data_IF_764987493316
#
_entry.id   IF_764987493316
#
_cell.length_a   1.000
_cell.length_b   1.000
_cell.length_c   1.000
_cell.angle_alpha   90.00
_cell.angle_beta   90.00
_cell.angle_gamma   90.00
#
_symmetry.space_group_name_H-M   'P 1'
#
loop_
_entity.id
_entity.type
_entity.pdbx_description
1 polymer ?
#
# COMPACT_ATOMS: atom_id res chain seq x y z
N UNK A 1 8.63 57.57 12.25
CA UNK A 1 7.38 56.84 12.83
C UNK A 1 6.80 55.67 12.51
N UNK A 2 6.98 54.58 11.46
CA UNK A 2 5.86 53.91 11.56
C UNK A 2 5.84 52.43 12.65
N UNK A 3 4.42 52.45 13.04
CA UNK A 3 4.37 51.29 14.26
C UNK A 3 3.88 50.11 12.87
N UNK A 4 4.61 48.61 13.92
CA UNK A 4 4.17 47.56 13.19
C UNK A 4 3.66 47.07 13.79
N UNK A 5 2.66 46.36 13.39
CA UNK A 5 1.43 45.85 13.74
C UNK A 5 1.55 44.15 13.36
N UNK A 6 2.44 43.84 14.12
CA UNK A 6 2.65 41.94 14.11
C UNK A 6 1.45 41.66 14.41
N UNK A 7 0.97 40.57 13.38
CA UNK A 7 -0.47 39.77 13.47
C UNK A 7 -0.36 39.06 14.44
N UNK A 8 -1.52 39.20 15.63
CA UNK A 8 -1.62 38.11 16.51
C UNK A 8 -1.94 36.36 16.15
N UNK A 9 -1.83 36.24 14.51
CA UNK A 9 -2.06 35.01 14.15
C UNK A 9 -0.88 34.13 14.32
N UNK A 10 0.11 34.59 14.04
CA UNK A 10 1.53 33.75 14.19
C UNK A 10 1.74 33.23 15.34
N UNK A 11 1.21 34.18 16.14
CA UNK A 11 1.88 33.39 18.30
C UNK A 11 0.87 32.80 18.28
N UNK A 12 -0.50 32.39 17.91
CA UNK A 12 -1.59 31.39 18.49
C UNK A 12 -1.02 30.13 17.48
N UNK A 13 -0.45 30.09 16.27
CA UNK A 13 -0.26 29.09 15.81
C UNK A 13 1.46 29.04 16.06
N UNK A 14 2.38 29.47 17.05
CA UNK A 14 3.67 29.37 17.29
C UNK A 14 3.03 28.59 18.54
N UNK A 15 1.90 28.59 19.66
CA UNK A 15 1.61 28.37 20.78
C UNK A 15 1.01 26.93 20.56
N UNK A 16 0.24 26.44 19.30
CA UNK A 16 -0.70 25.31 19.23
C UNK A 16 0.88 24.50 18.58
N UNK A 17 1.67 24.94 18.25
CA UNK A 17 3.09 23.84 17.61
C UNK A 17 4.15 23.73 18.85
N UNK A 18 4.29 24.91 20.31
CA UNK A 18 4.92 24.07 21.07
C UNK A 18 4.17 23.63 22.23
N UNK A 19 2.50 23.21 21.95
CA UNK A 19 2.16 22.94 22.64
C UNK A 19 1.79 20.99 22.67
N UNK A 20 2.49 20.86 21.54
CA UNK A 20 2.86 19.10 20.87
C UNK A 20 3.75 18.78 21.90
N UNK A 21 4.67 19.60 22.31
CA UNK A 21 6.01 19.18 22.52
C UNK A 21 5.83 18.72 23.77
N UNK A 22 5.05 18.95 24.74
CA UNK A 22 4.40 18.63 26.12
C UNK A 22 4.42 16.90 26.32
N UNK A 23 4.95 15.98 25.97
CA UNK A 23 4.94 14.79 26.17
C UNK A 23 6.15 14.27 27.32
N UNK A 24 5.33 14.33 28.06
CA UNK A 24 5.97 13.50 29.38
C UNK A 24 7.35 12.01 28.45
N UNK A 25 8.06 11.69 28.45
CA UNK A 25 8.85 10.94 27.84
C UNK A 25 9.46 9.87 28.77
N UNK A 26 8.51 8.93 29.27
CA UNK A 26 9.47 7.76 29.24
C UNK A 26 10.87 8.02 28.90
N UNK A 27 11.69 7.46 28.89
CA UNK A 27 12.83 7.59 27.93
C UNK A 27 13.29 6.28 27.85
N UNK A 28 12.22 6.01 26.32
CA UNK A 28 11.73 4.67 25.51
C UNK A 28 13.12 4.71 24.97
N UNK A 29 14.53 4.12 24.96
CA UNK A 29 15.28 3.67 24.16
C UNK A 29 15.07 3.46 23.02
N UNK A 30 14.79 4.18 21.86
CA UNK A 30 14.52 3.83 20.43
C UNK A 30 15.67 3.84 19.88
N UNK A 31 16.31 2.53 19.49
CA UNK A 31 17.54 2.22 18.82
C UNK A 31 16.86 2.39 17.13
N UNK A 32 17.81 3.39 16.38
CA UNK A 32 17.20 3.33 14.69
C UNK A 32 18.22 2.96 14.55
N UNK A 33 17.97 2.34 13.24
CA UNK A 33 19.11 2.05 11.66
C UNK A 33 18.51 2.80 10.49
N UNK A 34 19.79 2.65 9.85
CA UNK A 34 19.69 3.26 8.46
C UNK A 34 20.60 2.45 7.34
N UNK A 35 19.74 2.23 6.62
CA UNK A 35 20.09 0.96 5.29
C UNK A 35 19.88 1.47 4.20
N UNK A 36 21.00 1.91 3.28
CA UNK A 36 21.27 2.07 2.03
C UNK A 36 21.46 0.88 1.05
N UNK A 37 20.70 0.53 0.74
CA UNK A 37 21.20 -0.45 -0.93
C UNK A 37 21.25 0.33 -1.98
N UNK A 38 22.05 -0.61 -3.07
CA UNK A 38 22.02 -0.59 -4.40
C UNK A 38 21.41 -1.56 -4.86
N UNK A 39 20.55 -1.44 -6.17
CA UNK A 39 20.15 -2.88 -7.02
C UNK A 39 20.33 -2.56 -8.19
N UNK A 40 20.24 -4.07 -8.73
CA UNK A 40 20.26 -4.05 -10.18
C UNK A 40 19.26 -5.43 -10.51
N UNK A 41 18.54 -5.41 -11.30
CA UNK A 41 17.34 -5.98 -11.85
C UNK A 41 17.07 -5.91 -13.11
N UNK A 42 15.86 -6.82 -13.28
CA UNK A 42 15.09 -6.73 -14.42
C UNK A 42 13.32 -6.60 -14.63
N UNK A 43 12.55 -6.30 -15.10
CA UNK A 43 11.29 -5.86 -15.17
C UNK A 43 10.75 -6.80 -15.66
N UNK A 44 9.52 -7.91 -14.81
CA UNK A 44 9.28 -8.79 -15.31
C UNK A 44 7.96 -8.90 -16.22
N UNK A 45 7.79 -9.73 -17.49
CA UNK A 45 6.97 -10.03 -18.12
C UNK A 45 5.67 -10.23 -17.99
N UNK A 46 5.08 -9.69 -17.22
CA UNK A 46 3.69 -10.08 -16.97
C UNK A 46 2.37 -10.04 -17.19
N UNK A 47 2.69 -8.89 -18.25
CA UNK A 47 1.78 -8.63 -19.61
C UNK A 47 1.79 -8.51 -20.64
N UNK A 48 2.02 -9.26 -21.81
CA UNK A 48 2.12 -8.84 -23.10
C UNK A 48 2.77 -7.55 -23.81
N UNK A 49 1.73 -6.52 -23.05
CA UNK A 49 1.51 -5.31 -23.80
C UNK A 49 2.78 -4.38 -23.12
N UNK A 50 3.53 -5.16 -22.29
CA UNK A 50 4.81 -4.50 -21.55
C UNK A 50 5.90 -4.99 -22.44
N UNK A 51 5.81 -6.26 -23.05
CA UNK A 51 7.10 -6.39 -23.67
C UNK A 51 7.95 -5.38 -24.07
N UNK A 52 7.50 -4.50 -25.16
CA UNK A 52 8.37 -3.24 -25.98
C UNK A 52 9.23 -2.35 -25.03
N UNK A 53 8.73 -2.30 -23.58
CA UNK A 53 9.11 -1.70 -22.83
C UNK A 53 10.50 -2.37 -21.84
N UNK A 54 10.48 -3.55 -21.56
CA UNK A 54 11.30 -4.43 -21.13
C UNK A 54 13.03 -4.41 -22.02
N UNK A 55 13.81 -2.97 -22.16
CA UNK A 55 14.46 -2.90 -22.76
C UNK A 55 15.87 -2.81 -22.08
N UNK A 56 15.60 -2.90 -20.79
CA UNK A 56 17.47 -2.78 -20.40
C UNK A 56 17.13 -3.16 -18.65
N UNK A 57 18.06 -3.29 -17.80
CA UNK A 57 17.71 -4.03 -16.72
C UNK A 57 18.23 -2.48 -15.36
N UNK A 58 16.74 -2.22 -14.51
CA UNK A 58 16.46 -1.57 -13.90
C UNK A 58 17.76 -1.35 -12.91
N UNK A 59 18.27 0.23 -12.23
CA UNK A 59 19.03 0.10 -11.19
C UNK A 59 18.61 1.18 -10.22
N UNK A 60 19.36 0.96 -9.14
CA UNK A 60 18.51 2.17 -7.71
C UNK A 60 19.29 2.20 -6.79
N UNK A 61 18.30 2.71 -6.32
CA UNK A 61 18.65 3.00 -4.29
C UNK A 61 17.76 2.49 -3.52
N UNK A 62 17.91 1.77 -2.59
CA UNK A 62 16.82 1.90 -1.54
C UNK A 62 17.79 2.51 -0.01
N UNK A 63 16.69 3.69 0.40
CA UNK A 63 17.20 4.18 1.74
C UNK A 63 15.99 3.76 2.68
N UNK A 64 16.62 3.59 3.65
CA UNK A 64 15.51 3.21 4.77
C UNK A 64 16.02 3.85 6.01
N UNK A 65 14.64 4.17 6.91
CA UNK A 65 15.07 4.52 8.45
C UNK A 65 14.16 3.27 9.12
N UNK A 66 13.93 2.71 9.96
CA UNK A 66 14.13 1.88 10.68
C UNK A 66 13.79 2.34 12.73
N UNK A 67 12.79 1.39 12.63
CA UNK A 67 13.01 1.37 14.46
C UNK A 67 12.77 0.27 14.76
N UNK A 68 13.54 -0.04 15.71
CA UNK A 68 13.27 -1.41 16.07
C UNK A 68 12.87 -1.65 17.43
N UNK A 69 12.28 -2.39 17.50
CA UNK A 69 11.19 -2.94 18.23
C UNK A 69 11.82 -3.99 19.82
N UNK A 70 11.13 -4.41 20.75
CA UNK A 70 11.77 -5.03 21.91
C UNK A 70 10.52 -5.68 22.94
N UNK A 71 9.03 -5.24 22.26
CA UNK A 71 8.04 -5.92 23.17
C UNK A 71 7.45 -4.42 24.41
N UNK A 72 8.04 -3.22 23.59
CA UNK A 72 7.21 -2.38 24.38
C UNK A 72 5.34 -1.97 24.34
N UNK A 73 5.42 -2.77 23.15
CA UNK A 73 4.11 -2.72 22.90
C UNK A 73 3.83 -4.46 22.78
N UNK A 74 2.28 -5.29 23.31
CA UNK A 74 2.19 -6.54 23.58
C UNK A 74 2.31 -6.95 22.05
N UNK A 75 2.19 -6.26 20.56
CA UNK A 75 1.83 -6.83 19.30
C UNK A 75 3.34 -6.89 18.68
N UNK A 76 4.53 -6.52 19.32
CA UNK A 76 5.73 -6.70 19.15
C UNK A 76 6.10 -8.30 19.27
N UNK A 77 5.80 -8.13 20.46
CA UNK A 77 6.24 -9.82 21.14
C UNK A 77 5.62 -10.98 20.39
N UNK A 78 4.18 -10.76 20.03
CA UNK A 78 3.38 -11.68 19.38
C UNK A 78 3.94 -12.06 17.85
N UNK A 79 4.62 -11.01 17.15
CA UNK A 79 4.98 -10.63 15.94
C UNK A 79 6.31 -11.24 15.89
N UNK A 80 7.29 -11.55 16.82
CA UNK A 80 8.44 -11.97 16.58
C UNK A 80 9.41 -10.37 16.55
N UNK A 81 9.00 -9.32 16.92
CA UNK A 81 10.05 -8.09 17.14
C UNK A 81 10.19 -7.15 15.46
N UNK A 82 8.70 -7.44 14.89
CA UNK A 82 9.14 -6.58 13.56
C UNK A 82 9.69 -5.31 13.76
N UNK A 83 10.54 -5.06 12.88
CA UNK A 83 10.91 -3.60 12.90
C UNK A 83 10.12 -2.78 12.16
N UNK A 84 9.89 -1.73 12.13
CA UNK A 84 8.91 -0.43 11.25
C UNK A 84 9.44 1.00 11.04
N UNK A 85 9.38 1.66 9.75
CA UNK A 85 9.58 2.34 9.73
C UNK A 85 9.56 2.56 8.06
N UNK A 86 10.21 3.79 7.54
CA UNK A 86 9.79 4.38 6.14
C UNK A 86 11.25 4.13 5.04
N UNK A 87 10.86 4.20 3.98
CA UNK A 87 11.71 3.54 2.42
C UNK A 87 11.63 4.97 1.49
N UNK A 88 12.89 5.30 1.11
CA UNK A 88 12.65 5.74 -0.01
C UNK A 88 13.48 4.61 -0.91
N UNK A 89 12.95 4.68 -2.36
CA UNK A 89 13.64 4.36 -3.85
C UNK A 89 13.59 5.34 -4.77
N UNK A 90 14.60 5.10 -5.33
CA UNK A 90 14.86 5.97 -6.67
C UNK A 90 15.32 4.91 -7.54
N UNK A 91 14.30 4.68 -8.37
CA UNK A 91 14.63 3.57 -9.46
C UNK A 91 14.89 4.37 -11.23
N UNK A 92 15.68 3.77 -11.48
CA UNK A 92 15.83 4.34 -13.26
C UNK A 92 15.27 2.97 -13.53
N UNK A 93 14.41 3.05 -14.78
CA UNK A 93 13.80 2.03 -15.65
C UNK A 93 14.62 1.46 -17.03
N UNK A 94 16.05 2.52 -17.19
CA UNK A 94 16.80 1.93 -18.08
C UNK A 94 15.42 1.82 -19.57
N UNK A 95 15.12 2.82 -19.55
CA UNK A 95 13.85 3.14 -20.51
C UNK A 95 13.50 4.42 -21.11
N UNK A 96 13.51 4.68 -22.14
CA UNK A 96 13.53 6.43 -22.71
C UNK A 96 11.39 6.78 -22.07
N UNK A 97 11.34 5.59 -22.71
CA UNK A 97 9.43 5.83 -22.49
C UNK A 97 9.71 5.41 -20.77
N UNK A 98 9.77 4.61 -19.62
CA UNK A 98 9.24 4.72 -18.50
C UNK A 98 9.93 5.56 -17.70
N UNK A 99 11.30 5.45 -18.26
CA UNK A 99 11.80 6.96 -16.99
C UNK A 99 12.36 6.23 -15.83
N UNK A 100 11.98 7.55 -14.57
CA UNK A 100 12.88 6.89 -13.55
C UNK A 100 11.41 7.18 -12.23
N UNK A 101 11.51 6.85 -11.33
CA UNK A 101 10.56 6.18 -10.40
C UNK A 101 11.20 6.73 -8.53
N UNK A 102 10.24 7.66 -8.48
CA UNK A 102 10.74 7.46 -6.75
C UNK A 102 9.57 7.57 -5.95
N UNK A 103 9.81 6.70 -5.09
CA UNK A 103 8.87 6.57 -4.16
C UNK A 103 9.18 6.22 -2.79
N UNK A 104 8.20 6.63 -1.90
CA UNK A 104 7.64 7.19 -0.58
C UNK A 104 7.22 5.67 -0.14
N UNK A 105 7.44 5.38 1.44
CA UNK A 105 7.05 3.71 2.13
C UNK A 105 7.09 4.00 3.09
N UNK A 106 5.86 3.17 4.03
CA UNK A 106 6.14 2.43 5.03
C UNK A 106 6.86 1.37 4.80
N UNK A 107 6.92 0.54 5.73
CA UNK A 107 7.33 -0.54 5.47
C UNK A 107 7.50 -1.79 7.15
N UNK A 108 7.46 -2.56 7.25
CA UNK A 108 7.53 -3.72 8.43
C UNK A 108 8.77 -4.75 7.97
N UNK A 109 9.36 -4.61 8.96
CA UNK A 109 10.75 -5.87 9.05
C UNK A 109 10.13 -7.12 9.58
N UNK A 110 9.92 -7.72 8.90
CA UNK A 110 10.00 -9.87 9.60
C UNK A 110 11.40 -9.96 9.91
N UNK A 111 11.85 -11.17 10.76
CA UNK A 111 12.97 -11.49 10.78
C UNK A 111 12.65 -13.01 11.41
N UNK A 112 13.77 -13.77 10.72
CA UNK A 112 14.23 -15.27 11.16
C UNK A 112 15.73 -15.36 11.14
N UNK A 113 15.98 -16.42 11.26
CA UNK A 113 17.57 -17.06 11.64
C UNK A 113 18.58 -16.13 12.82
N UNK A 114 17.59 -15.57 14.14
CA UNK A 114 18.31 -15.00 14.66
C UNK A 114 18.71 -13.07 14.35
N UNK A 115 17.39 -13.23 13.25
CA UNK A 115 17.19 -11.63 12.54
C UNK A 115 18.35 -11.30 11.75
N UNK A 116 18.98 -12.33 11.12
CA UNK A 116 19.82 -12.31 9.84
C UNK A 116 19.14 -13.00 8.84
N UNK A 117 18.00 -12.99 8.79
CA UNK A 117 17.18 -13.39 7.28
C UNK A 117 16.34 -12.17 7.82
N UNK A 118 16.36 -11.07 6.91
CA UNK A 118 14.71 -10.15 6.93
C UNK A 118 14.15 -10.04 5.76
N UNK A 119 12.89 -10.13 5.98
CA UNK A 119 11.36 -9.84 5.15
C UNK A 119 10.97 -8.71 5.18
N UNK A 120 11.42 -7.69 4.49
CA UNK A 120 10.63 -6.24 4.44
C UNK A 120 9.54 -6.10 2.97
N UNK A 121 8.54 -5.71 4.15
CA UNK A 121 7.05 -5.83 3.25
C UNK A 121 6.88 -4.05 3.10
N UNK A 122 6.68 -3.43 1.70
CA UNK A 122 6.82 -2.12 1.92
C UNK A 122 5.53 -1.79 1.21
N UNK A 123 4.72 -0.20 1.77
CA UNK A 123 3.55 0.41 0.76
C UNK A 123 3.67 1.56 0.58
N UNK A 124 3.76 2.38 -0.12
CA UNK A 124 3.64 3.82 -0.43
C UNK A 124 3.64 4.23 -1.86
N UNK A 125 3.55 5.14 -2.31
CA UNK A 125 3.23 6.12 -3.34
C UNK A 125 4.17 6.58 -3.98
N UNK A 126 4.53 6.81 -5.33
CA UNK A 126 5.85 6.97 -5.88
C UNK A 126 5.34 8.19 -7.06
N UNK A 127 6.22 8.46 -7.72
CA UNK A 127 5.98 9.42 -8.85
C UNK A 127 7.13 9.06 -10.01
N UNK A 128 6.36 9.13 -11.13
CA UNK A 128 6.88 8.36 -12.60
C UNK A 128 7.50 10.23 -13.02
N UNK A 129 8.24 10.29 -13.94
CA UNK A 129 9.27 11.13 -14.79
C UNK A 129 8.55 10.57 -15.40
N UNK A 130 7.69 10.04 -16.27
CA UNK A 130 7.61 9.86 -17.61
C UNK A 130 6.70 9.21 -17.49
N UNK A 131 4.76 9.64 -17.33
CA UNK A 131 3.87 8.71 -17.93
C UNK A 131 2.90 8.50 -19.12
N UNK A 132 2.80 8.51 -19.37
CA UNK A 132 1.61 7.96 -20.84
C UNK A 132 1.08 9.71 -20.98
N UNK A 133 1.38 9.68 -22.37
CA UNK A 133 0.71 10.97 -23.04
C UNK A 133 0.67 10.79 -24.10
N UNK A 134 -0.84 11.09 -24.99
CA UNK A 134 -0.96 10.02 -25.94
C UNK A 134 -0.34 11.38 -26.66
N UNK A 135 -0.12 12.23 -27.24
CA UNK A 135 1.11 12.99 -28.30
C UNK A 135 2.39 12.70 -27.83
N UNK A 136 2.84 12.91 -26.48
CA UNK A 136 4.40 13.15 -26.00
C UNK A 136 5.11 11.75 -25.61
N UNK A 137 3.97 10.59 -24.83
CA UNK A 137 4.83 10.01 -24.28
C UNK A 137 3.56 8.35 -24.64
N UNK A 138 2.96 8.07 -25.95
CA UNK A 138 2.19 6.99 -26.23
C UNK A 138 2.39 5.67 -25.83
N UNK A 139 3.86 5.26 -26.44
CA UNK A 139 4.45 3.96 -25.97
C UNK A 139 4.51 3.71 -24.40
N UNK A 140 4.69 4.60 -23.60
CA UNK A 140 4.77 4.01 -22.01
C UNK A 140 3.02 3.51 -21.47
N UNK A 141 2.17 2.17 -21.49
CA UNK A 141 1.15 1.64 -21.19
C UNK A 141 1.09 1.44 -19.87
N UNK A 142 2.38 1.35 -19.07
CA UNK A 142 2.66 1.33 -17.89
C UNK A 142 2.26 1.89 -16.61
N UNK A 143 1.62 3.40 -17.06
CA UNK A 143 2.01 4.29 -16.23
C UNK A 143 0.73 5.61 -16.64
N UNK A 144 -0.48 5.35 -16.54
CA UNK A 144 -1.26 6.92 -16.85
C UNK A 144 -1.09 7.83 -16.34
N UNK A 145 -0.44 7.47 -14.91
CA UNK A 145 -0.44 8.69 -14.46
C UNK A 145 0.36 9.29 -13.98
N UNK A 146 1.48 10.30 -13.29
CA UNK A 146 2.16 10.89 -12.82
C UNK A 146 2.41 10.24 -11.36
N UNK A 147 1.29 10.22 -10.43
CA UNK A 147 1.15 9.97 -9.21
C UNK A 147 1.23 8.01 -9.16
N UNK A 148 1.59 7.62 -8.62
CA UNK A 148 1.18 5.96 -8.53
C UNK A 148 1.56 5.10 -7.07
N UNK A 149 0.56 4.47 -6.74
CA UNK A 149 1.27 2.96 -5.87
C UNK A 149 2.11 2.40 -6.03
N UNK A 150 2.74 1.96 -4.89
CA UNK A 150 3.93 1.56 -5.33
C UNK A 150 4.08 -0.22 -4.16
N UNK A 151 4.39 -1.04 -4.26
CA UNK A 151 4.81 -1.54 -3.46
C UNK A 151 6.15 -2.87 -3.76
N UNK A 152 6.86 -2.98 -2.61
CA UNK A 152 7.48 -3.28 -2.70
C UNK A 152 8.08 -4.60 -1.63
N UNK A 153 8.71 -6.09 -1.82
CA UNK A 153 8.99 -6.86 -0.82
C UNK A 153 10.44 -7.35 -1.17
N UNK A 154 11.21 -6.99 0.35
CA UNK A 154 12.72 -7.76 -0.28
C UNK A 154 12.84 -8.32 1.31
N UNK A 155 14.06 -9.29 0.62
CA UNK A 155 14.37 -10.59 1.44
C UNK A 155 16.00 -10.19 1.51
N UNK A 156 15.78 -9.82 2.42
CA UNK A 156 18.05 -9.92 2.62
C UNK A 156 18.59 -10.79 3.83
N UNK A 157 19.56 -11.48 3.41
CA UNK A 157 20.51 -11.57 4.42
C UNK A 157 20.89 -10.72 5.00
N UNK A 158 21.28 -9.72 6.60
CA UNK A 158 21.65 -8.77 7.20
C UNK A 158 22.13 -9.16 7.96
N UNK A 159 23.84 -8.55 7.96
CA UNK A 159 25.15 -9.32 8.93
C UNK A 159 24.98 -8.04 10.12
N UNK A 160 24.73 -6.87 10.51
CA UNK A 160 25.23 -5.96 11.45
C UNK A 160 26.89 -6.15 12.21
N UNK A 161 27.20 -4.45 12.32
CA UNK A 161 28.13 -4.68 13.18
C UNK A 161 29.37 -5.29 12.87
N UNK A 162 29.70 -5.24 11.57
CA UNK A 162 30.96 -6.09 10.82
C UNK A 162 31.75 -5.16 11.33
N UNK A 163 32.37 -3.73 11.26
CA UNK A 163 33.33 -2.81 11.81
C UNK A 163 32.23 -1.65 12.68
N UNK A 164 32.51 -1.91 13.78
CA UNK A 164 31.92 -0.79 14.48
C UNK A 164 30.07 -1.00 14.41
N UNK A 165 29.38 0.41 14.04
CA UNK A 165 28.04 0.23 13.95
C UNK A 165 27.80 0.11 12.57
N UNK A 166 28.70 -0.16 11.64
CA UNK A 166 28.49 -0.55 9.86
C UNK A 166 28.18 -2.17 10.06
N UNK A 167 27.05 -2.75 9.24
CA UNK A 167 26.97 -3.72 8.86
C UNK A 167 26.79 -3.85 7.08
N UNK A 168 26.67 -5.02 6.87
CA UNK A 168 26.53 -5.33 5.37
C UNK A 168 24.99 -6.14 5.25
N UNK A 169 24.36 -5.97 3.94
CA UNK A 169 22.92 -6.92 3.47
C UNK A 169 23.21 -7.23 2.35
N UNK A 170 22.63 -8.15 1.69
CA UNK A 170 22.19 -8.60 0.39
C UNK A 170 21.41 -9.35 0.41
N UNK A 171 20.73 -9.28 -1.27
CA UNK A 171 19.30 -10.66 -1.20
C UNK A 171 18.57 -9.67 -2.50
N UNK A 172 17.64 -10.03 -2.38
CA UNK A 172 16.31 -9.97 -3.79
C UNK A 172 14.77 -9.01 -3.15
N UNK A 173 15.11 -8.13 -4.28
CA UNK A 173 13.64 -7.36 -3.95
C UNK A 173 12.74 -7.13 -5.14
N UNK A 174 11.34 -7.60 -5.00
CA UNK A 174 10.53 -7.28 -5.83
C UNK A 174 9.78 -5.62 -5.57
N UNK A 175 9.55 -5.07 -6.59
CA UNK A 175 9.12 -3.86 -6.92
C UNK A 175 8.04 -3.44 -7.82
N UNK A 176 6.92 -3.14 -7.38
CA UNK A 176 5.16 -3.08 -8.32
C UNK A 176 5.23 -1.44 -8.27
N UNK A 177 5.05 -0.93 -9.04
CA UNK A 177 4.50 0.16 -9.64
C UNK A 177 3.46 0.31 -10.55
N UNK A 178 2.14 0.56 -10.23
CA UNK A 178 0.71 0.87 -11.08
C UNK A 178 0.35 2.32 -10.55
N UNK A 179 -0.63 2.57 -11.49
CA UNK A 179 -1.72 3.66 -10.72
C UNK A 179 -2.87 3.10 -10.06
N UNK A 180 -3.26 1.55 -10.15
CA UNK A 180 -4.48 1.29 -9.79
C UNK A 180 -5.40 1.64 -10.74
N UNK A 181 -6.19 1.39 -11.56
CA UNK A 181 -6.64 2.07 -12.58
C UNK A 181 -7.31 3.47 -11.84
N UNK A 182 -6.36 4.90 -11.81
CA UNK A 182 -6.88 5.90 -11.43
C UNK A 182 -7.17 6.33 -12.86
N UNK A 183 -6.36 6.03 -13.79
CA UNK A 183 -6.51 6.93 -15.09
C UNK A 183 -5.89 5.53 -16.30
N UNK A 184 -6.27 5.51 -17.43
CA UNK A 184 -5.54 4.48 -18.18
C UNK A 184 -4.66 5.37 -19.65
N UNK A 185 -3.63 4.41 -19.81
CA UNK A 185 -3.72 2.83 -19.50
C UNK A 185 -2.99 2.65 -18.05
N UNK A 186 -2.88 1.27 -17.71
CA UNK A 186 -2.24 0.87 -16.39
C UNK A 186 -1.64 -0.70 -16.62
N UNK A 187 -0.88 -1.06 -17.78
CA UNK A 187 0.04 -2.09 -17.65
C UNK A 187 0.76 -2.66 -16.57
N UNK A 188 1.18 -1.47 -15.61
CA UNK A 188 2.43 -1.65 -14.74
C UNK A 188 3.84 -1.98 -14.82
N UNK A 189 4.52 -1.89 -13.97
CA UNK A 189 5.69 -2.23 -13.85
C UNK A 189 6.14 -3.60 -12.75
N UNK A 190 6.70 -4.38 -12.76
CA UNK A 190 6.99 -5.16 -11.42
C UNK A 190 8.44 -5.83 -12.31
N UNK A 191 9.56 -5.36 -11.26
CA UNK A 191 10.93 -5.36 -11.08
C UNK A 191 11.54 -6.45 -10.22
N UNK A 192 12.08 -7.55 -10.39
CA UNK A 192 12.99 -8.04 -9.82
C UNK A 192 14.66 -7.62 -9.89
N UNK A 193 15.27 -7.27 -8.43
CA UNK A 193 15.99 -7.05 -8.66
C UNK A 193 17.03 -7.86 -7.34
N UNK A 194 17.98 -7.76 -7.77
CA UNK A 194 19.52 -8.08 -6.45
C UNK A 194 20.00 -6.98 -5.74
N UNK A 195 19.90 -6.77 -4.40
CA UNK A 195 21.11 -5.48 -4.08
C UNK A 195 21.77 -6.25 -2.83
N UNK A 196 23.13 -5.00 -2.85
CA UNK A 196 23.81 -5.12 -2.29
C UNK A 196 24.00 -3.80 -1.17
N UNK A 197 24.05 -3.98 0.02
CA UNK A 197 23.64 -2.65 0.54
C UNK A 197 24.46 -2.37 2.07
N UNK A 198 24.59 -1.50 3.01
CA UNK A 198 24.98 -1.19 4.09
C UNK A 198 23.73 -1.05 4.97
N UNK A 199 24.52 -1.25 6.11
CA UNK A 199 22.98 -1.14 7.49
C UNK A 199 24.08 -0.50 8.56
N UNK A 200 23.43 0.72 9.15
CA UNK A 200 24.17 1.36 10.08
C UNK A 200 22.99 1.30 11.06
N UNK A 201 24.09 0.84 12.35
CA UNK A 201 23.20 1.61 14.02
C UNK A 201 23.08 2.93 14.40
N UNK A 202 22.32 3.19 14.47
CA UNK A 202 22.53 4.94 15.21
C UNK A 202 22.54 5.08 16.49
N UNK A 203 22.48 3.93 17.09
CA UNK A 203 22.64 4.06 19.11
C UNK A 203 23.31 2.94 19.40
N UNK A 204 23.91 2.72 20.21
CA UNK A 204 25.18 2.00 20.54
C UNK A 204 24.64 0.47 20.86
N UNK A 205 24.87 -0.84 20.85
CA UNK A 205 24.53 -2.09 21.45
C UNK A 205 23.92 -2.32 22.82
N UNK A 206 24.75 -1.47 23.36
CA UNK A 206 25.22 -1.35 24.91
C UNK A 206 23.96 -0.41 25.61
N UNK A 207 23.23 0.10 24.92
CA UNK A 207 21.97 0.58 25.03
C UNK A 207 20.52 -0.09 24.65
N UNK A 208 20.61 -1.31 23.82
CA UNK A 208 19.64 -2.09 23.67
C UNK A 208 18.64 -3.06 24.73
N UNK A 209 17.56 -2.39 24.77
CA UNK A 209 16.90 -3.48 26.18
C UNK A 209 16.66 -4.68 25.66
N UNK A 210 16.22 -5.23 27.06
CA UNK A 210 15.80 -6.89 26.56
C UNK A 210 14.88 -7.23 26.29
N UNK A 211 14.54 -7.97 25.12
CA UNK A 211 13.48 -8.49 24.95
C UNK A 211 12.53 -8.92 26.11
N UNK A 212 11.69 -8.11 25.74
CA UNK A 212 10.31 -7.99 26.72
C UNK A 212 9.28 -9.37 26.19
N UNK A 213 9.02 -10.67 26.87
CA UNK A 213 8.98 -11.68 26.22
C UNK A 213 6.76 -11.75 25.92
N UNK A 214 6.73 -12.63 25.03
CA UNK A 214 5.38 -12.26 24.61
C UNK A 214 4.47 -12.96 25.90
N UNK A 215 3.14 -12.30 26.28
CA UNK A 215 2.58 -13.13 27.14
C UNK A 215 1.15 -13.83 26.31
N UNK A 216 1.71 -14.87 26.73
CA UNK A 216 0.01 -15.53 26.58
C UNK A 216 -1.02 -15.42 26.90
N UNK A 217 -1.95 -15.19 26.11
CA UNK A 217 -3.73 -14.57 26.65
C UNK A 217 -3.85 -15.38 26.04
N UNK A 218 -5.27 -16.07 25.57
CA UNK A 218 -6.44 -16.17 25.11
C UNK A 218 -7.71 -14.79 25.09
N UNK A 219 -7.90 -14.27 24.05
CA UNK A 219 -8.68 -13.34 23.25
C UNK A 219 -9.27 -13.42 22.34
N UNK A 220 -10.86 -12.79 22.79
CA UNK A 220 -11.87 -12.72 21.20
C UNK A 220 -13.13 -11.98 21.84
N UNK A 221 -13.72 -11.17 20.75
CA UNK A 221 -14.83 -10.46 20.44
C UNK A 221 -15.62 -10.88 20.28
N UNK A 222 -17.05 -10.33 21.31
CA UNK A 222 -18.04 -11.07 20.21
C UNK A 222 -17.97 -10.12 18.40
N UNK A 223 -19.41 -11.15 17.86
CA UNK A 223 -19.84 -10.44 16.54
C UNK A 223 -20.07 -9.52 17.15
N UNK A 224 -19.44 -8.40 16.26
CA UNK A 224 -19.65 -6.99 15.27
C UNK A 224 -20.45 -6.65 14.43
N UNK A 225 -21.53 -6.06 14.11
CA UNK A 225 -21.86 -4.92 12.79
C UNK A 225 -20.52 -4.24 12.58
N UNK A 226 -20.83 -4.11 11.00
CA UNK A 226 -20.02 -2.77 10.38
C UNK A 226 -20.83 -2.26 9.38
N UNK A 227 -20.11 -1.04 9.29
CA UNK A 227 -20.55 -0.25 8.31
C UNK A 227 -20.00 0.61 7.43
N UNK A 228 -19.57 0.38 6.52
CA UNK A 228 -18.45 1.42 5.87
C UNK A 228 -18.60 1.97 4.36
N UNK A 229 -18.01 3.39 4.30
CA UNK A 229 -18.33 3.85 2.87
C UNK A 229 -17.00 3.95 2.65
N UNK A 230 -16.92 3.35 1.11
CA UNK A 230 -15.53 3.75 0.46
C UNK A 230 -16.04 4.49 -1.32
N UNK A 231 -15.20 5.42 -1.26
CA UNK A 231 -15.23 6.22 -2.55
C UNK A 231 -13.60 6.02 -3.09
N UNK A 232 -13.27 6.85 -4.11
CA UNK A 232 -11.99 7.27 -4.80
C UNK A 232 -12.05 7.69 -6.27
N UNK A 233 -11.74 7.62 -7.08
CA UNK A 233 -11.34 7.53 -8.71
C UNK A 233 -10.63 6.54 -9.33
N UNK A 234 -11.51 6.46 -10.47
CA UNK A 234 -10.96 5.27 -11.37
C UNK A 234 -11.51 5.62 -12.89
N UNK A 235 -11.01 4.79 -13.55
CA UNK A 235 -11.17 5.22 -15.49
C UNK A 235 -11.57 3.76 -15.93
N UNK A 236 -12.69 3.53 -17.05
CA UNK A 236 -12.43 2.22 -17.84
C UNK A 236 -10.84 1.37 -18.19
N UNK A 237 -10.78 0.83 -18.70
CA UNK A 237 -9.74 -0.06 -19.75
C UNK A 237 -9.22 0.34 -20.58
N UNK A 238 -10.61 1.29 -21.37
CA UNK A 238 -10.10 1.83 -22.26
C UNK A 238 -9.41 3.80 -22.55
N UNK A 239 -8.37 3.82 -22.93
CA UNK A 239 -7.94 5.16 -22.76
C UNK A 239 -9.02 6.30 -23.14
N UNK A 240 -9.14 7.44 -23.03
CA UNK A 240 -9.66 8.69 -22.99
C UNK A 240 -11.01 8.39 -22.70
N UNK A 241 -11.89 7.71 -21.52
CA UNK A 241 -13.11 7.57 -21.38
C UNK A 241 -13.16 8.13 -20.24
N UNK A 242 -12.60 8.77 -19.42
CA UNK A 242 -12.25 9.50 -18.28
C UNK A 242 -12.26 9.36 -16.83
N UNK A 243 -12.06 10.17 -16.28
CA UNK A 243 -11.92 9.44 -14.58
C UNK A 243 -13.10 9.58 -14.14
N UNK A 244 -13.94 9.02 -13.18
CA UNK A 244 -15.17 9.03 -12.97
C UNK A 244 -14.51 8.63 -11.12
N UNK A 245 -15.58 9.29 -10.39
CA UNK A 245 -15.66 9.32 -9.05
C UNK A 245 -16.42 7.63 -8.60
N UNK A 246 -16.14 7.01 -7.61
CA UNK A 246 -17.26 5.88 -7.35
C UNK A 246 -17.62 5.86 -5.66
N UNK A 247 -18.73 5.12 -5.67
CA UNK A 247 -19.26 4.95 -4.17
C UNK A 247 -19.40 3.76 -3.83
N UNK A 248 -18.82 2.87 -2.91
CA UNK A 248 -19.29 1.49 -2.49
C UNK A 248 -19.51 1.31 -0.79
N UNK A 249 -20.67 1.42 -0.58
CA UNK A 249 -21.30 0.39 0.63
C UNK A 249 -20.88 -0.65 0.97
N UNK A 250 -20.46 -0.98 1.75
CA UNK A 250 -20.56 -2.63 2.46
C UNK A 250 -21.24 -2.41 3.94
N UNK A 251 -21.60 -3.76 4.10
CA UNK A 251 -22.00 -4.35 5.46
C UNK A 251 -21.86 -5.27 5.94
N UNK A 252 -20.90 -5.43 6.66
CA UNK A 252 -20.61 -6.91 7.12
C UNK A 252 -20.41 -7.38 8.97
N UNK A 253 -20.85 -8.62 9.17
CA UNK A 253 -20.24 -9.20 10.29
C UNK A 253 -19.00 -9.45 10.62
N UNK A 254 -18.10 -9.20 11.96
CA UNK A 254 -16.90 -9.57 12.22
C UNK A 254 -16.87 -10.21 13.65
N UNK A 255 -15.74 -11.33 13.23
CA UNK A 255 -15.63 -11.93 14.67
C UNK A 255 -14.20 -11.93 14.90
N UNK A 256 -13.45 -11.23 16.31
CA UNK A 256 -12.54 -11.53 16.32
C UNK A 256 -12.25 -12.68 17.16
N UNK A 257 -11.42 -13.74 16.57
CA UNK A 257 -11.15 -15.17 17.00
C UNK A 257 -9.43 -15.06 18.31
N UNK A 258 -8.78 -14.18 17.99
CA UNK A 258 -7.87 -14.02 18.04
C UNK A 258 -7.43 -12.48 18.79
N UNK A 259 -6.27 -12.40 19.20
CA UNK A 259 -5.15 -10.90 18.71
C UNK A 259 -4.57 -11.00 17.12
N UNK A 260 -4.72 -11.59 16.65
CA UNK A 260 -4.41 -11.76 15.04
C UNK A 260 -5.30 -11.35 14.49
N UNK A 261 -5.92 -12.24 14.55
CA UNK A 261 -7.09 -12.60 13.76
C UNK A 261 -8.31 -12.35 13.99
N UNK A 262 -9.21 -11.57 12.57
CA UNK A 262 -10.38 -11.01 12.68
C UNK A 262 -10.94 -11.65 11.43
N UNK A 263 -12.43 -12.36 11.48
CA UNK A 263 -13.00 -13.44 10.26
C UNK A 263 -14.07 -12.17 10.13
N UNK A 264 -14.49 -11.93 8.79
CA UNK A 264 -15.63 -11.10 8.50
C UNK A 264 -16.82 -11.69 7.43
N UNK A 265 -17.82 -11.83 6.70
CA UNK A 265 -18.60 -11.98 6.42
C UNK A 265 -19.63 -10.72 6.25
N UNK A 266 -19.94 -10.78 4.90
CA UNK A 266 -20.99 -9.29 4.46
C UNK A 266 -20.92 -9.31 2.96
N UNK A 267 -21.79 -8.16 2.94
CA UNK A 267 -22.60 -7.33 1.57
C UNK A 267 -21.58 -6.24 0.71
N UNK A 268 -21.67 -6.07 -0.43
CA UNK A 268 -21.18 -4.78 -0.64
C UNK A 268 -21.96 -4.26 -1.92
N UNK A 269 -22.65 -3.22 -2.13
CA UNK A 269 -23.20 -2.38 -3.04
C UNK A 269 -22.07 -1.59 -3.79
N UNK A 270 -21.94 -1.92 -5.11
CA UNK A 270 -20.89 -1.34 -5.98
C UNK A 270 -21.85 0.07 -6.67
N UNK A 271 -21.30 1.37 -7.02
CA UNK A 271 -21.60 2.15 -7.73
C UNK A 271 -20.62 2.89 -8.15
N UNK A 272 -20.26 2.26 -9.27
CA UNK A 272 -19.39 2.55 -10.23
C UNK A 272 -19.09 3.05 -11.87
N UNK A 273 -19.20 4.42 -11.41
CA UNK A 273 -20.07 4.97 -12.97
C UNK A 273 -19.11 5.03 -14.09
N UNK A 274 -17.81 4.74 -13.71
CA UNK A 274 -16.98 3.98 -15.11
C UNK A 274 -17.20 3.71 -15.98
N UNK A 275 -18.06 2.52 -15.68
CA UNK A 275 -18.37 1.40 -16.33
C UNK A 275 -19.79 1.86 -17.39
N UNK A 276 -20.34 2.87 -16.89
CA UNK A 276 -21.44 3.68 -18.00
C UNK A 276 -20.87 3.74 -19.39
N UNK A 277 -19.56 4.74 -19.02
CA UNK A 277 -18.94 5.10 -20.50
C UNK A 277 -18.42 3.74 -20.93
N UNK A 278 -17.91 2.79 -20.40
CA UNK A 278 -16.97 1.70 -20.69
C UNK A 278 -18.13 1.49 -21.71
N UNK A 279 -19.43 0.45 -20.84
CA UNK A 279 -21.08 0.07 -21.66
C UNK A 279 -21.47 0.55 -22.70
N UNK A 280 -21.63 1.77 -22.46
CA UNK A 280 -21.90 2.76 -23.90
C UNK A 280 -20.61 2.50 -25.45
N UNK A 281 -19.29 2.92 -25.08
CA UNK A 281 -18.33 2.65 -25.63
C UNK A 281 -18.43 1.19 -26.09
N UNK A 282 -18.41 0.36 -25.94
CA UNK A 282 -18.35 -1.42 -26.19
C UNK A 282 -19.66 -1.37 -26.97
N UNK A 283 -20.96 -1.23 -26.70
CA UNK A 283 -22.20 -1.24 -27.68
C UNK A 283 -21.79 -0.50 -29.00
N UNK A 284 -21.26 0.21 -28.95
CA UNK A 284 -21.01 1.10 -30.58
C UNK A 284 -20.09 0.57 -31.05
N UNK A 285 -18.79 0.46 -30.36
CA UNK A 285 -17.44 0.63 -31.34
C UNK A 285 -16.75 -0.95 -31.40
N UNK A 286 -17.41 -1.67 -30.32
CA UNK A 286 -16.85 -3.19 -29.99
C UNK A 286 -18.08 -4.53 -29.89
N UNK A 287 -18.43 -4.22 -31.18
CA UNK A 287 -19.98 -5.09 -30.96
C UNK A 287 -19.58 -6.75 -31.27
N UNK A 288 -18.34 -6.94 -30.82
CA UNK A 288 -17.90 -8.69 -30.63
C UNK A 288 -18.34 -9.12 -29.37
N UNK A 289 -18.18 -8.07 -28.16
CA UNK A 289 -18.99 -8.07 -27.00
C UNK A 289 -20.15 -8.63 -26.55
N UNK A 290 -21.16 -8.31 -27.92
CA UNK A 290 -22.57 -8.31 -27.86
C UNK A 290 -22.85 -7.25 -26.54
N UNK A 291 -22.21 -6.50 -25.66
CA UNK A 291 -22.88 -5.06 -25.45
C UNK A 291 -23.91 -4.53 -25.61
N UNK A 292 -25.18 -4.16 -25.14
CA UNK A 292 -26.39 -3.54 -25.48
C UNK A 292 -26.35 -2.53 -25.54
N UNK A 293 -25.65 -2.18 -24.28
CA UNK A 293 -25.36 -0.05 -24.10
C UNK A 293 -26.78 -0.02 -22.61
N UNK A 294 -27.56 -0.81 -22.55
CA UNK A 294 -28.68 -1.10 -21.18
C UNK A 294 -28.23 -1.41 -19.84
N UNK A 295 -27.11 -2.09 -19.84
CA UNK A 295 -26.69 -2.95 -18.75
C UNK A 295 -26.42 -2.21 -17.56
N UNK A 296 -26.81 -2.80 -16.78
CA UNK A 296 -27.04 -1.94 -15.29
C UNK A 296 -25.13 -1.98 -14.42
N UNK A 297 -24.65 -0.57 -14.92
CA UNK A 297 -23.17 -0.62 -14.72
C UNK A 297 -23.38 -0.50 -12.60
N UNK A 298 -24.01 -0.56 -11.94
CA UNK A 298 -24.39 -1.43 -10.63
C UNK A 298 -24.37 -2.88 -10.17
N UNK A 299 -23.11 -2.71 -9.66
CA UNK A 299 -23.02 -4.37 -8.59
C UNK A 299 -23.62 -4.48 -7.30
N UNK A 300 -23.91 -6.08 -7.12
CA UNK A 300 -23.87 -6.34 -5.65
C UNK A 300 -23.11 -7.43 -5.56
N UNK A 301 -22.22 -7.46 -4.38
CA UNK A 301 -21.30 -8.59 -3.75
C UNK A 301 -21.69 -9.37 -2.70
N UNK A 302 -21.24 -10.35 -2.24
CA UNK A 302 -20.87 -11.04 -1.18
C UNK A 302 -19.37 -10.99 -1.25
N UNK A 303 -18.96 -11.15 0.32
CA UNK A 303 -17.78 -11.52 0.47
C UNK A 303 -17.21 -12.55 2.12
N UNK A 304 -16.05 -12.64 2.25
CA UNK A 304 -15.77 -13.48 3.15
C UNK A 304 -14.26 -12.67 3.58
N UNK A 305 -13.81 -12.39 4.70
CA UNK A 305 -12.62 -11.69 4.66
C UNK A 305 -11.81 -12.25 6.47
N UNK A 306 -10.71 -11.88 6.00
CA UNK A 306 -10.15 -11.62 7.14
C UNK A 306 -9.10 -9.99 6.85
N UNK A 307 -8.39 -9.95 8.81
CA UNK A 307 -8.05 -9.32 8.96
C UNK A 307 -6.84 -9.60 9.89
N UNK A 308 -5.65 -9.77 9.37
CA UNK A 308 -4.30 -9.62 10.29
C UNK A 308 -4.06 -8.46 11.26
N UNK A 309 -4.19 -8.34 12.38
CA UNK A 309 -4.29 -7.41 13.31
C UNK A 309 -2.53 -7.04 14.01
N UNK A 310 -1.97 -5.69 13.43
CA UNK A 310 -1.01 -5.63 13.89
C UNK A 310 -1.31 -3.84 14.77
N UNK A 311 -1.38 -4.28 16.33
CA UNK A 311 -1.95 -3.19 17.00
C UNK A 311 -3.18 -2.38 16.86
N UNK A 312 -3.43 -0.78 16.63
CA UNK A 312 -4.61 -0.17 16.09
C UNK A 312 -4.46 -0.17 14.25
N UNK A 313 -4.06 -0.80 13.48
CA UNK A 313 -3.51 -1.41 12.23
C UNK A 313 -3.91 -2.75 12.39
N UNK A 314 -4.46 -2.56 10.77
CA UNK A 314 -4.65 -4.19 10.52
C UNK A 314 -4.28 -4.05 8.78
N UNK A 315 -3.96 -5.38 8.41
CA UNK A 315 -4.16 -5.51 6.72
C UNK A 315 -5.50 -6.75 6.32
N UNK A 316 -6.61 -5.76 5.63
CA UNK A 316 -7.49 -6.51 5.06
C UNK A 316 -7.23 -7.05 4.01
N UNK A 317 -7.99 -8.73 3.87
CA UNK A 317 -8.04 -9.26 3.13
C UNK A 317 -9.33 -10.20 2.75
N UNK A 318 -10.19 -9.75 1.85
CA UNK A 318 -11.62 -9.97 1.49
C UNK A 318 -11.61 -10.98 0.00
N UNK A 319 -12.32 -12.30 0.00
CA UNK A 319 -12.60 -12.98 -1.64
C UNK A 319 -14.55 -12.35 -1.45
N UNK A 320 -14.23 -12.05 -2.90
CA UNK A 320 -16.22 -11.79 -2.94
C UNK A 320 -16.31 -12.13 -4.41
N UNK A 321 -17.94 -12.18 -4.68
CA UNK A 321 -18.54 -12.61 -5.18
C UNK A 321 -19.93 -11.86 -5.95
N UNK A 322 -20.02 -11.51 -6.74
CA UNK A 322 -21.30 -10.47 -7.46
C UNK A 322 -22.42 -11.66 -7.46
N UNK A 323 -23.06 -11.32 -6.51
CA UNK A 323 -24.61 -11.75 -6.66
C UNK A 323 -25.64 -11.37 -7.44
N UNK A 324 -25.59 -9.84 -7.56
CA UNK A 324 -25.55 -8.88 -8.92
C UNK A 324 -24.52 -8.29 -9.66
N UNK A 325 -25.05 -8.53 -11.50
CA UNK A 325 -23.68 -8.24 -12.16
C UNK A 325 -24.24 -8.34 -13.69
N UNK A 326 -24.75 -7.32 -14.10
CA UNK A 326 -25.41 -7.19 -15.66
C UNK A 326 -24.88 -7.53 -16.26
N UNK A 327 -23.66 -6.29 -16.12
CA UNK A 327 -22.77 -6.29 -17.38
C UNK A 327 -21.38 -7.01 -17.05
N UNK A 328 -20.22 -7.85 -17.88
CA UNK A 328 -19.45 -8.45 -17.63
C UNK A 328 -18.20 -7.90 -17.67
N UNK A 329 -17.92 -7.11 -16.46
CA UNK A 329 -16.55 -6.37 -16.31
C UNK A 329 -15.42 -7.53 -15.71
N UNK A 330 -14.51 -7.76 -15.83
CA UNK A 330 -13.71 -8.47 -15.45
C UNK A 330 -13.85 -10.13 -14.92
N UNK A 331 -14.50 -10.40 -15.06
CA UNK A 331 -15.45 -11.42 -14.17
C UNK A 331 -16.04 -11.26 -13.13
N UNK A 332 -17.17 -12.46 -12.28
CA UNK A 332 -17.50 -12.34 -11.25
C UNK A 332 -16.81 -12.56 -9.39
N UNK A 333 -15.42 -12.76 -9.70
CA UNK A 333 -15.06 -13.03 -8.47
C UNK A 333 -14.09 -11.96 -8.41
N UNK A 334 -13.88 -11.16 -7.19
CA UNK A 334 -13.30 -9.66 -6.76
C UNK A 334 -12.29 -10.39 -5.27
N UNK A 335 -11.47 -9.29 -5.22
CA UNK A 335 -9.97 -9.80 -3.66
C UNK A 335 -10.42 -8.16 -3.45
N UNK A 336 -10.37 -8.18 -2.43
CA UNK A 336 -9.98 -6.53 -1.74
C UNK A 336 -9.12 -6.82 -0.78
N UNK A 337 -7.89 -6.40 -1.13
CA UNK A 337 -6.55 -6.25 0.18
C UNK A 337 -5.97 -4.85 0.25
N UNK A 338 -5.19 -4.72 1.36
CA UNK A 338 -5.17 -3.16 1.72
C UNK A 338 -5.42 -2.95 3.58
N UNK A 339 -4.93 -2.05 3.81
CA UNK A 339 -4.70 -1.01 5.38
C UNK A 339 -5.57 -0.65 5.63
N UNK A 340 -5.84 -1.30 7.49
CA UNK A 340 -7.11 -0.50 8.19
C UNK A 340 -6.02 -0.30 8.99
N UNK A 341 -6.77 1.13 9.69
CA UNK A 341 -6.25 2.04 10.82
C UNK A 341 -7.84 2.27 11.90
N UNK A 342 -7.75 1.65 13.11
CA UNK A 342 -9.08 1.97 14.20
C UNK A 342 -8.35 3.41 14.86
N UNK A 343 -9.33 4.69 14.51
CA UNK A 343 -9.12 5.61 15.44
C UNK A 343 -9.55 5.26 17.05
N UNK A 344 -10.69 4.61 16.85
CA UNK A 344 -10.87 4.19 18.13
C UNK A 344 -11.80 2.66 18.30
N UNK A 345 -12.12 2.30 18.89
CA UNK A 345 -12.50 1.16 19.11
C UNK A 345 -14.13 0.93 18.32
N UNK A 346 -14.52 2.10 18.27
CA UNK A 346 -15.78 2.13 17.12
C UNK A 346 -15.69 2.80 15.41
N UNK A 347 -14.26 3.10 15.18
CA UNK A 347 -14.37 4.09 14.08
C UNK A 347 -12.55 3.97 13.65
N UNK A 348 -12.93 3.68 12.01
CA UNK A 348 -11.48 2.85 11.70
C UNK A 348 -11.41 3.86 10.30
N UNK A 349 -10.42 4.05 9.76
CA UNK A 349 -10.15 4.51 8.32
C UNK A 349 -9.92 3.03 7.03
N UNK A 350 -9.81 3.22 6.39
CA UNK A 350 -9.33 2.09 5.16
C UNK A 350 -8.72 2.92 4.20
N UNK A 351 -7.72 2.10 3.82
CA UNK A 351 -7.21 2.18 1.88
C UNK A 351 -7.08 0.81 1.60
N UNK A 352 -8.09 0.45 0.34
CA UNK A 352 -7.95 -1.10 -0.05
C UNK A 352 -7.74 -1.07 -1.71
N UNK A 353 -7.19 -1.85 -2.16
CA UNK A 353 -6.90 -2.02 -3.82
C UNK A 353 -8.38 -2.46 -3.79
N UNK A 354 -8.97 -2.69 -4.55
CA UNK A 354 -10.44 -3.93 -5.35
C UNK A 354 -9.40 -4.25 -6.87
N UNK A 355 -9.59 -5.54 -7.24
CA UNK A 355 -9.33 -6.00 -8.11
C UNK A 355 -9.94 -7.63 -8.27
N UNK A 356 -9.70 -7.88 -9.77
CA UNK A 356 -10.02 -9.17 -10.70
C UNK A 356 -9.06 -9.83 -10.68
N UNK A 357 -8.75 -11.18 -9.86
CA UNK A 357 -7.29 -11.52 -10.13
C UNK A 357 -5.96 -10.91 -9.92
N UNK A 358 -5.43 -10.39 -11.20
CA UNK A 358 -4.30 -9.53 -11.11
C UNK A 358 -4.48 -8.38 -11.42
N UNK A 359 -5.81 -7.97 -12.12
CA UNK A 359 -6.10 -6.40 -12.39
C UNK A 359 -6.64 -5.55 -11.25
N UNK A 360 -6.29 -4.44 -11.04
CA UNK A 360 -6.52 -3.45 -10.39
C UNK A 360 -7.93 -2.81 -10.68
N UNK A 361 -9.18 -2.91 -9.93
CA UNK A 361 -10.24 -2.27 -10.41
C UNK A 361 -10.10 -0.86 -9.75
N UNK A 362 -10.05 -0.46 -8.48
CA UNK A 362 -9.42 0.49 -7.55
C UNK A 362 -8.76 0.79 -6.33
N UNK A 363 -8.15 1.72 -6.24
CA UNK A 363 -8.10 2.18 -4.62
C UNK A 363 -9.06 2.71 -3.86
N UNK A 364 -9.48 2.01 -2.80
CA UNK A 364 -11.12 2.37 -2.26
C UNK A 364 -10.44 3.44 -0.93
N UNK A 365 -10.77 4.15 -0.68
CA UNK A 365 -10.78 5.26 0.30
C UNK A 365 -11.64 4.95 1.20
N UNK A 366 -11.75 4.41 2.71
CA UNK A 366 -13.32 3.85 3.31
C UNK A 366 -12.76 4.76 4.43
N UNK A 367 -14.26 5.03 5.47
CA UNK A 367 -14.30 5.49 6.29
C UNK A 367 -15.36 4.69 6.87
N UNK A 368 -15.25 4.02 8.33
CA UNK A 368 -16.31 2.72 8.84
C UNK A 368 -16.55 3.04 10.52
N UNK A 369 -18.07 2.45 10.57
CA UNK A 369 -17.96 2.30 12.37
C UNK A 369 -18.20 0.92 12.34
N UNK A 370 -17.75 0.27 13.55
CA UNK A 370 -17.82 -0.74 14.52
C UNK A 370 -18.19 -0.83 15.98
N UNK A 371 -20.08 -0.59 16.19
CA UNK A 371 -20.67 -0.14 17.14
C UNK A 371 -20.21 -1.07 18.36
#
# INVERSE_FOLDING_TARGET
MPTFYFSMKYKLLFLLVCSFSAFSQEIEQKPYSLDANFFYGTILQHNKDLAHLITGHPTGVILSYNRRTYGFNDWEARYNYPDYGFSFIAQDQKNEFLGENYGLYGHFNFYALNRKLMLRVGQGVAVTTKPFDIDKNFRNNAYGSTLLSSTYIMMNYKQPNIIDKIGLQTGISLIHYSNANVKSPNASTNSFTFNLGLNYQLSDEEAFPGYIPKVKSRYSEPIKWNLVLRSGVNESDYIGLGQQPFLIVSSFIDKRVSHKSTLQLGADLFLSPFLKDQIEYESIALKQYNTQGDEDWKRVGVFAGHELRLNKNAFVTQLGYYAYYDYDFEGRVYFRGGLKRYFTPKIFGAVTLKSHGAKAEAVEFGIGIRP
#
